data_IF_238890454309
#
_entry.id   IF_238890454309
#
_cell.length_a   1.000
_cell.length_b   1.000
_cell.length_c   1.000
_cell.angle_alpha   90.00
_cell.angle_beta   90.00
_cell.angle_gamma   90.00
#
_symmetry.space_group_name_H-M   'P 1'
#
loop_
_entity.id
_entity.type
_entity.pdbx_description
1 polymer ?
#
# COMPACT_ATOMS: atom_id res chain seq x y z
N UNK A 1 9.85 11.49 1.42
CA UNK A 1 9.85 12.57 0.31
C UNK A 1 10.17 11.52 -1.25
N UNK A 2 12.15 10.81 -1.18
CA UNK A 2 11.35 10.37 -2.73
C UNK A 2 10.51 8.95 -2.90
N UNK A 3 10.56 8.46 -2.06
CA UNK A 3 9.23 7.19 -2.24
C UNK A 3 8.37 7.61 -2.78
N UNK A 4 7.57 8.53 -2.83
CA UNK A 4 6.25 9.06 -3.08
C UNK A 4 6.41 9.69 -4.72
N UNK A 5 7.88 10.36 -4.92
CA UNK A 5 7.86 10.42 -6.68
C UNK A 5 8.70 9.00 -7.35
N UNK A 6 9.65 8.50 -6.51
CA UNK A 6 10.48 7.57 -7.25
C UNK A 6 9.72 6.22 -7.37
N UNK A 7 8.53 6.08 -6.22
CA UNK A 7 7.72 4.96 -6.49
C UNK A 7 6.35 4.71 -7.00
N UNK A 8 5.84 5.97 -6.59
CA UNK A 8 4.31 6.71 -6.78
C UNK A 8 3.92 7.45 -8.15
N UNK A 9 5.53 8.00 -8.66
CA UNK A 9 5.27 8.92 -9.36
C UNK A 9 4.27 10.43 -9.27
N UNK A 10 4.07 11.06 -7.84
CA UNK A 10 3.42 11.97 -7.36
C UNK A 10 4.67 13.28 -7.28
N UNK A 11 4.25 13.95 -7.73
CA UNK A 11 5.24 15.52 -7.07
C UNK A 11 4.43 16.05 -6.10
N UNK A 12 3.35 15.91 -5.29
CA UNK A 12 2.99 16.81 -4.45
C UNK A 12 2.11 15.77 -3.67
N UNK A 13 2.08 15.53 -2.45
CA UNK A 13 0.47 14.79 -1.72
C UNK A 13 -0.90 15.78 -1.63
N UNK A 14 -2.07 15.20 -1.50
CA UNK A 14 -3.19 15.82 -1.80
C UNK A 14 -3.30 16.31 -0.59
N UNK A 15 -4.22 17.18 -0.03
CA UNK A 15 -4.76 17.76 1.46
C UNK A 15 -4.92 16.32 2.38
N UNK A 16 -4.20 16.80 3.34
CA UNK A 16 -4.16 15.58 4.20
C UNK A 16 -3.29 14.38 4.51
N UNK A 17 -2.96 14.07 3.01
CA UNK A 17 -2.32 12.78 3.17
C UNK A 17 -0.65 13.17 3.88
N UNK A 18 0.01 13.80 3.43
CA UNK A 18 0.98 14.45 4.30
C UNK A 18 1.08 14.02 5.67
N UNK A 19 0.06 14.83 6.46
CA UNK A 19 0.10 15.27 8.03
C UNK A 19 -0.51 13.91 8.38
N UNK A 20 -1.68 12.76 7.50
CA UNK A 20 -1.73 11.47 8.26
C UNK A 20 -0.39 10.34 7.83
N UNK A 21 0.52 10.82 6.86
CA UNK A 21 1.36 9.65 6.13
C UNK A 21 2.47 9.97 7.57
N UNK A 22 2.66 11.28 7.95
CA UNK A 22 3.65 11.84 9.21
C UNK A 22 3.14 11.21 10.58
N UNK A 23 1.74 11.03 10.58
CA UNK A 23 1.13 10.47 11.77
C UNK A 23 1.54 9.02 11.84
N UNK A 24 1.57 8.53 10.60
CA UNK A 24 1.59 6.84 10.79
C UNK A 24 3.53 6.82 10.69
N UNK A 25 3.83 7.76 10.53
CA UNK A 25 5.33 6.93 10.33
C UNK A 25 5.84 7.62 11.78
N UNK A 26 4.98 8.45 12.51
CA UNK A 26 5.77 8.64 14.00
C UNK A 26 5.46 7.61 14.73
N UNK A 27 4.51 6.23 14.19
CA UNK A 27 4.05 5.09 14.83
C UNK A 27 3.07 5.42 15.84
N UNK A 28 2.35 6.06 15.45
CA UNK A 28 0.98 6.24 15.95
C UNK A 28 -0.24 5.95 15.23
N UNK A 29 -1.21 5.07 16.03
CA UNK A 29 -2.68 4.97 15.67
C UNK A 29 -3.62 5.94 14.53
N UNK A 30 -4.15 5.92 13.90
CA UNK A 30 -5.23 6.54 13.18
C UNK A 30 -6.25 6.16 12.70
N UNK A 31 -7.30 7.05 13.17
CA UNK A 31 -8.59 6.86 11.96
C UNK A 31 -8.62 7.78 11.39
N UNK A 32 -9.00 7.61 9.98
CA UNK A 32 -8.83 8.20 8.91
C UNK A 32 -10.37 7.99 8.44
N UNK A 33 -11.24 9.02 8.20
CA UNK A 33 -12.36 9.30 7.35
C UNK A 33 -11.81 10.35 6.13
N UNK A 34 -12.34 10.02 5.24
CA UNK A 34 -11.62 10.20 3.41
C UNK A 34 -12.73 10.16 2.56
N UNK A 35 -13.14 10.99 1.67
CA UNK A 35 -13.87 10.56 0.43
C UNK A 35 -13.20 9.46 -0.71
N UNK A 36 -14.39 8.61 -1.32
CA UNK A 36 -13.52 8.27 -2.49
C UNK A 36 -12.92 8.99 -3.08
N UNK A 37 -11.86 8.52 -3.96
CA UNK A 37 -10.91 8.94 -4.32
C UNK A 37 -9.62 10.12 -4.08
N UNK A 38 -9.98 10.09 -2.54
CA UNK A 38 -9.19 10.79 -2.40
C UNK A 38 -7.42 10.22 -1.94
N UNK A 39 -7.12 9.33 -2.18
CA UNK A 39 -5.88 8.80 -2.45
C UNK A 39 -5.99 8.12 -1.00
N UNK A 40 -6.95 7.63 -0.01
CA UNK A 40 -6.24 7.00 0.53
C UNK A 40 -5.84 5.91 1.43
N UNK A 41 -5.48 5.60 0.08
CA UNK A 41 -4.34 3.73 -0.27
C UNK A 41 -2.90 4.77 -0.03
N UNK A 42 -2.64 5.05 -0.45
CA UNK A 42 -1.14 6.31 -0.42
C UNK A 42 -1.30 6.51 1.18
N UNK A 43 -1.76 6.79 1.54
CA UNK A 43 -1.90 6.45 3.48
C UNK A 43 -1.00 5.51 4.20
N UNK A 44 -1.35 4.54 3.90
CA UNK A 44 -0.63 3.04 4.53
C UNK A 44 0.26 2.74 3.21
N UNK A 45 0.20 2.58 2.29
CA UNK A 45 1.04 2.35 1.44
C UNK A 45 2.43 2.70 1.13
N UNK A 46 2.83 4.49 1.41
CA UNK A 46 3.82 4.75 1.53
C UNK A 46 4.84 4.53 2.79
N UNK A 47 3.68 4.27 4.43
CA UNK A 47 4.71 4.09 5.23
C UNK A 47 5.17 2.55 5.33
N UNK A 48 4.35 2.02 4.58
CA UNK A 48 4.83 0.23 4.53
C UNK A 48 5.80 0.42 3.41
N UNK A 49 6.47 1.19 2.68
CA UNK A 49 7.70 1.12 2.28
C UNK A 49 9.08 1.62 2.92
N UNK A 50 8.61 2.51 3.49
CA UNK A 50 9.81 3.15 4.66
C UNK A 50 9.87 2.18 6.13
N UNK A 51 8.85 1.94 6.30
CA UNK A 51 9.12 0.55 7.92
C UNK A 51 9.43 -0.31 7.02
N UNK A 52 10.80 -0.96 7.92
CA UNK A 52 11.34 -2.24 7.89
C UNK A 52 10.23 -3.39 8.05
N UNK A 53 10.17 -4.44 7.74
CA UNK A 53 8.88 -5.59 7.85
C UNK A 53 7.49 -5.67 6.56
N UNK A 54 6.78 -6.35 7.10
CA UNK A 54 5.73 -6.44 6.84
C UNK A 54 4.26 -5.68 6.82
N UNK A 55 3.70 -4.72 5.47
CA UNK A 55 2.59 -4.50 6.11
C UNK A 55 1.45 -5.01 5.72
N UNK A 56 0.43 -5.50 6.77
CA UNK A 56 -0.82 -6.37 6.39
C UNK A 56 -1.92 -5.44 6.57
N UNK A 57 -2.60 -5.68 4.84
CA UNK A 57 -3.71 -4.74 4.43
C UNK A 57 -4.72 -5.69 4.67
N UNK A 58 -5.82 -5.20 5.50
CA UNK A 58 -7.24 -6.07 5.39
C UNK A 58 -8.18 -5.31 4.56
N UNK A 59 -8.76 -6.20 3.49
CA UNK A 59 -9.33 -5.49 2.48
C UNK A 59 -11.06 -6.63 2.30
N UNK A 60 -12.28 -6.10 2.27
CA UNK A 60 -13.24 -6.66 2.17
C UNK A 60 -13.78 -7.47 1.20
N UNK A 61 -13.13 -6.75 -0.22
CA UNK A 61 -13.25 -7.21 -1.30
C UNK A 61 -11.82 -8.04 -1.87
N UNK A 62 -12.13 -9.28 -2.45
CA UNK A 62 -11.20 -10.01 -3.48
C UNK A 62 -10.89 -8.83 -4.93
N UNK A 63 -11.90 -8.40 -5.41
CA UNK A 63 -11.27 -7.72 -6.20
C UNK A 63 -10.58 -6.47 -6.45
N UNK A 64 -11.02 -5.82 -5.02
CA UNK A 64 -9.73 -4.99 -4.33
C UNK A 64 -8.33 -5.46 -3.68
N UNK A 65 -8.56 -6.41 -3.64
CA UNK A 65 -7.33 -6.95 -3.10
C UNK A 65 -6.10 -7.19 -4.37
N UNK A 66 -6.84 -7.50 -5.85
CA UNK A 66 -6.04 -7.98 -6.87
C UNK A 66 -6.03 -6.84 -7.59
N UNK A 67 -6.79 -5.93 -7.77
CA UNK A 67 -6.19 -4.40 -8.01
C UNK A 67 -5.36 -3.30 -7.16
N UNK A 68 -5.21 -3.47 -6.23
CA UNK A 68 -4.27 -2.84 -5.05
C UNK A 68 -2.63 -3.52 -5.77
N UNK A 69 -2.89 -5.03 -5.50
CA UNK A 69 -1.54 -6.01 -5.94
C UNK A 69 -0.87 -5.45 -7.07
N UNK A 70 -1.85 -5.65 -7.94
CA UNK A 70 -1.58 -5.51 -9.18
C UNK A 70 -0.65 -3.78 -9.59
N UNK A 71 -1.08 -2.95 -8.68
CA UNK A 71 -1.27 -1.76 -8.87
C UNK A 71 0.19 -1.12 -8.30
N UNK A 72 0.68 -1.99 -7.34
CA UNK A 72 1.99 -1.79 -6.59
C UNK A 72 2.67 -2.80 -6.99
N UNK A 73 2.87 -3.75 -7.71
CA UNK A 73 3.64 -4.92 -9.13
C UNK A 73 3.75 -3.99 -9.80
N UNK A 74 3.22 -3.51 -10.71
CA UNK A 74 3.53 -2.70 -11.89
C UNK A 74 4.34 -1.24 -11.66
N UNK A 75 4.77 -1.32 -10.26
CA UNK A 75 4.94 0.03 -9.47
C UNK A 75 6.58 -0.53 -9.03
N UNK A 76 7.09 -1.96 -9.35
CA UNK A 76 7.99 -3.22 -8.71
C UNK A 76 7.79 -2.87 -7.10
N UNK A 77 6.80 -2.42 -6.73
CA UNK A 77 6.92 -3.01 -5.20
C UNK A 77 6.47 -4.67 -4.70
N UNK A 78 7.28 -5.05 -3.78
CA UNK A 78 6.87 -6.80 -3.67
C UNK A 78 5.20 -6.87 -3.05
N UNK A 79 4.52 -6.42 -3.26
CA UNK A 79 3.10 -7.30 -2.68
C UNK A 79 2.43 -8.16 -3.31
N UNK A 80 1.60 -9.35 -2.49
CA UNK A 80 1.04 -10.45 -2.45
C UNK A 80 -0.42 -10.33 -1.69
N UNK A 81 -1.22 -10.91 -1.98
CA UNK A 81 -2.58 -11.29 -1.40
C UNK A 81 -3.01 -12.45 -1.03
N UNK A 82 -3.61 -12.44 -0.33
CA UNK A 82 -4.15 -14.05 0.46
C UNK A 82 -5.72 -13.99 0.22
N UNK A 83 -6.54 -15.08 -0.18
CA UNK A 83 -7.59 -15.06 -0.39
C UNK A 83 -8.24 -16.85 -0.33
N UNK A 84 -9.59 -16.80 -0.50
CA UNK A 84 -9.95 -18.10 -0.40
C UNK A 84 -10.00 -18.68 -2.04
N UNK A 85 -9.71 -17.97 -3.01
CA UNK A 85 -9.23 -18.77 -4.41
C UNK A 85 -8.17 -19.13 -4.90
N UNK A 86 -6.94 -18.72 -3.86
CA UNK A 86 -6.16 -19.43 -3.84
C UNK A 86 -5.46 -20.47 -3.38
N UNK A 87 -5.04 -21.64 -4.81
CA UNK A 87 -4.15 -22.92 -4.27
C UNK A 87 -2.76 -22.65 -3.17
N UNK A 88 -2.61 -23.80 -2.47
CA UNK A 88 -1.57 -23.66 -1.86
C UNK A 88 -0.02 -23.03 -2.09
N UNK A 89 0.29 -23.05 -3.44
CA UNK A 89 1.21 -23.18 -4.26
C UNK A 89 1.07 -21.09 -5.29
N UNK A 90 0.25 -20.91 -4.54
CA UNK A 90 -0.33 -19.34 -5.80
C UNK A 90 -0.04 -18.05 -4.89
N UNK A 91 0.24 -18.41 -3.62
CA UNK A 91 0.52 -16.89 -2.74
C UNK A 91 1.71 -16.53 -2.84
N UNK A 92 2.88 -16.62 -3.21
CA UNK A 92 3.79 -16.04 -3.61
C UNK A 92 3.87 -14.95 -3.84
N UNK A 93 4.96 -13.81 -4.09
CA UNK A 93 4.94 -12.82 -4.72
C UNK A 93 6.45 -13.09 -5.22
N UNK A 94 6.25 -13.56 -6.61
CA UNK A 94 7.34 -13.48 -7.54
C UNK A 94 8.51 -12.51 -7.76
N UNK A 95 8.23 -11.36 -7.25
CA UNK A 95 9.32 -10.03 -7.19
C UNK A 95 10.46 -9.41 -6.09
N UNK A 96 10.19 -11.18 -4.93
CA UNK A 96 10.92 -11.03 -3.69
C UNK A 96 12.28 -11.86 -4.02
N UNK A 97 12.33 -12.70 -5.09
CA UNK A 97 13.43 -13.49 -5.44
C UNK A 97 15.18 -12.70 -5.59
N UNK A 98 15.30 -11.70 -5.76
CA UNK A 98 16.66 -10.93 -5.73
C UNK A 98 16.27 -10.32 -4.58
#
# INVERSE_FOLDING_TARGET
>A
MEVLKDVFGYEQFRPLQETIISHILNRHDALIVLPTGSGKSLCYQLPALIFNGVTVVVSPLISLMQDQVMQLQQRDVCAAFLNSTLSHAGSRCRSCES
#
